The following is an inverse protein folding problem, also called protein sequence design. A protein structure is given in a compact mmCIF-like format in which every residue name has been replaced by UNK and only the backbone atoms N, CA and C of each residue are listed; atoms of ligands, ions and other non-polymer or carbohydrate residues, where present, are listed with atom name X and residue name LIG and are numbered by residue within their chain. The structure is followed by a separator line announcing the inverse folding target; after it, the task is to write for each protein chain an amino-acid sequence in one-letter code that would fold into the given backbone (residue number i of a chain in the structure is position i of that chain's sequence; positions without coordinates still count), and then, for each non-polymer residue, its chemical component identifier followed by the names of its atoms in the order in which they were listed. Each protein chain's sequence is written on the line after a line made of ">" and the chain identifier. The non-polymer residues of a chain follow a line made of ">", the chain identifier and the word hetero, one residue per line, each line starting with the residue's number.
data_IF_076219925045
#
_entry.id   IF_076219925045
#
_cell.length_a   1.000
_cell.length_b   1.000
_cell.length_c   1.000
_cell.angle_alpha   90.00
_cell.angle_beta   90.00
_cell.angle_gamma   90.00
#
_symmetry.space_group_name_H-M   'P 1'
#
loop_
_entity.id
_entity.type
_entity.pdbx_description
1 polymer ?
#
# COMPACT_ATOMS: atom_id res chain seq x y z
N UNK A 1 -25.52 -24.96 -13.75
CA UNK A 1 -24.73 -23.83 -13.28
C UNK A 1 -24.10 -22.91 -14.68
N UNK A 2 -23.47 -21.61 -14.40
CA UNK A 2 -22.50 -21.22 -15.27
C UNK A 2 -21.50 -21.89 -15.62
N UNK A 3 -21.09 -21.73 -17.06
CA UNK A 3 -20.30 -22.17 -17.10
C UNK A 3 -19.00 -21.80 -16.44
N UNK A 4 -17.50 -22.58 -15.68
CA UNK A 4 -16.27 -21.58 -15.12
C UNK A 4 -15.83 -21.14 -16.06
N UNK A 5 -15.70 -19.72 -16.24
CA UNK A 5 -14.95 -18.65 -16.92
C UNK A 5 -13.41 -19.49 -16.86
N UNK A 6 -12.98 -19.44 -18.19
CA UNK A 6 -11.81 -19.98 -18.64
C UNK A 6 -10.76 -18.78 -18.39
N UNK A 7 -9.36 -19.37 -17.62
CA UNK A 7 -8.60 -18.78 -17.49
C UNK A 7 -7.49 -19.04 -18.55
N UNK A 8 -7.25 -17.73 -19.55
CA UNK A 8 -6.00 -17.88 -19.61
C UNK A 8 -4.62 -18.16 -19.18
N UNK A 9 -3.92 -19.37 -19.07
CA UNK A 9 -2.88 -19.49 -18.28
C UNK A 9 -1.47 -18.44 -19.13
N UNK A 10 -1.60 -18.53 -20.23
CA UNK A 10 -0.67 -17.65 -21.13
C UNK A 10 -0.37 -16.00 -21.03
N UNK A 11 -1.81 -15.65 -20.45
CA UNK A 11 -1.90 -13.73 -20.00
C UNK A 11 -0.93 -13.75 -18.89
N UNK A 12 -0.48 -14.30 -17.82
CA UNK A 12 0.02 -13.96 -16.35
C UNK A 12 0.83 -15.13 -15.72
N UNK A 13 1.69 -15.07 -15.10
CA UNK A 13 2.10 -16.09 -14.26
C UNK A 13 1.35 -15.86 -12.73
N UNK A 14 0.72 -15.49 -12.44
CA UNK A 14 -0.38 -15.68 -11.60
C UNK A 14 -1.33 -16.50 -12.26
N UNK A 15 -1.76 -16.22 -13.65
CA UNK A 15 -2.77 -17.17 -14.40
C UNK A 15 -2.71 -18.54 -14.72
N UNK A 16 -1.23 -18.88 -14.96
CA UNK A 16 -0.50 -19.84 -15.19
C UNK A 16 -0.13 -20.68 -13.43
N UNK A 17 0.04 -20.11 -12.52
CA UNK A 17 -0.58 -20.63 -11.19
C UNK A 17 -1.69 -21.05 -10.50
N UNK A 18 -2.49 -20.16 -10.98
CA UNK A 18 -3.63 -20.22 -10.67
C UNK A 18 -4.22 -21.60 -11.61
N UNK A 19 -3.86 -21.60 -13.09
CA UNK A 19 -4.24 -22.82 -13.69
C UNK A 19 -3.72 -23.93 -13.63
N UNK A 20 -2.23 -24.20 -12.65
CA UNK A 20 -1.67 -25.01 -12.40
C UNK A 20 -2.22 -25.78 -11.35
N UNK A 21 -2.33 -24.65 -10.16
CA UNK A 21 -3.39 -24.87 -8.70
C UNK A 21 -4.58 -25.97 -9.38
N UNK A 22 -5.46 -25.47 -10.05
CA UNK A 22 -7.00 -25.72 -10.47
C UNK A 22 -7.11 -27.30 -11.38
N UNK A 23 -5.70 -27.01 -11.78
CA UNK A 23 -5.24 -28.56 -12.92
C UNK A 23 -5.31 -29.86 -11.68
N UNK A 24 -4.03 -29.38 -11.19
CA UNK A 24 -3.79 -30.56 -9.70
C UNK A 24 -5.18 -30.58 -9.23
N UNK A 25 -5.69 -29.75 -8.26
CA UNK A 25 -6.76 -29.84 -7.73
C UNK A 25 -8.10 -30.61 -8.04
N UNK A 26 -8.23 -30.92 -9.67
CA UNK A 26 -9.33 -31.48 -10.26
C UNK A 26 -8.82 -32.80 -10.65
N UNK A 27 -7.47 -33.06 -10.77
CA UNK A 27 -6.37 -34.21 -10.69
C UNK A 27 -6.80 -35.38 -9.66
N UNK A 28 -6.80 -34.44 -8.43
CA UNK A 28 -7.37 -35.32 -7.24
C UNK A 28 -8.52 -35.15 -6.75
N UNK A 29 -9.66 -34.64 -7.88
CA UNK A 29 -10.72 -34.79 -7.67
C UNK A 29 -11.51 -34.03 -6.20
N UNK A 30 -10.55 -32.87 -6.15
CA UNK A 30 -11.10 -31.99 -4.91
C UNK A 30 -12.03 -30.74 -5.38
N UNK A 31 -13.00 -30.61 -4.08
CA UNK A 31 -13.32 -29.08 -4.76
C UNK A 31 -12.51 -28.39 -4.20
N UNK A 32 -13.19 -27.03 -4.47
CA UNK A 32 -12.79 -25.56 -4.17
C UNK A 32 -12.60 -25.60 -2.95
N UNK A 33 -13.47 -25.96 -1.70
CA UNK A 33 -13.76 -25.78 -0.54
C UNK A 33 -12.46 -26.94 0.19
N UNK A 34 -12.04 -28.05 -0.13
CA UNK A 34 -11.02 -29.11 0.27
C UNK A 34 -10.47 -28.64 0.22
N UNK A 35 -9.71 -28.42 -0.80
CA UNK A 35 -8.53 -27.50 -1.22
C UNK A 35 -7.88 -26.23 -0.31
N UNK A 36 -9.20 -25.46 -0.42
CA UNK A 36 -8.65 -24.17 0.41
C UNK A 36 -8.86 -24.53 1.60
N UNK A 37 -9.53 -25.39 2.54
CA UNK A 37 -9.08 -25.89 3.82
C UNK A 37 -7.84 -26.53 4.17
N UNK A 38 -7.34 -27.01 3.10
CA UNK A 38 -6.01 -27.91 3.50
C UNK A 38 -4.79 -26.23 2.89
N UNK A 39 -5.00 -25.49 2.01
CA UNK A 39 -3.93 -24.46 1.96
C UNK A 39 -4.07 -23.38 3.15
N UNK A 40 -5.07 -23.77 4.39
CA UNK A 40 -5.54 -22.32 5.06
C UNK A 40 -5.73 -21.14 4.52
N UNK A 41 -6.86 -21.51 3.77
CA UNK A 41 -7.67 -20.20 3.16
C UNK A 41 -8.84 -20.46 2.84
N UNK A 42 -9.39 -19.36 2.30
CA UNK A 42 -10.93 -19.35 1.78
C UNK A 42 -11.42 -19.75 0.54
N UNK A 43 -12.36 -20.68 0.30
CA UNK A 43 -12.83 -21.00 -0.95
C UNK A 43 -12.93 -19.85 -1.87
N UNK A 44 -13.40 -18.87 -1.38
CA UNK A 44 -13.43 -17.03 -2.46
C UNK A 44 -12.38 -16.66 -2.51
N UNK A 45 -11.08 -16.83 -1.87
CA UNK A 45 -9.55 -16.33 -1.80
C UNK A 45 -9.35 -17.51 -2.79
N UNK A 46 -9.31 -18.95 -2.77
CA UNK A 46 -9.23 -20.20 -3.40
C UNK A 46 -9.31 -19.69 -5.24
N UNK A 47 -10.86 -19.44 -5.74
CA UNK A 47 -11.50 -19.06 -6.61
C UNK A 47 -10.41 -18.02 -7.44
N UNK A 48 -10.48 -17.12 -6.36
CA UNK A 48 -9.43 -15.86 -6.69
C UNK A 48 -7.76 -16.18 -7.21
N UNK A 49 -7.78 -17.07 -6.74
CA UNK A 49 -6.33 -17.70 -6.86
C UNK A 49 -6.26 -18.25 -8.35
N UNK A 50 -7.16 -19.45 -8.13
CA UNK A 50 -7.21 -20.20 -9.33
C UNK A 50 -7.61 -18.99 -11.02
N UNK A 51 -8.46 -18.55 -11.05
CA UNK A 51 -8.38 -17.25 -11.82
C UNK A 51 -7.59 -16.33 -12.24
N UNK A 52 -6.27 -16.24 -11.34
CA UNK A 52 -5.39 -15.14 -11.25
C UNK A 52 -5.35 -13.77 -11.35
N UNK A 53 -6.55 -13.86 -10.27
CA UNK A 53 -6.81 -12.93 -9.58
C UNK A 53 -5.78 -12.69 -8.89
N UNK A 54 -5.92 -13.05 -7.64
CA UNK A 54 -5.43 -13.31 -6.44
C UNK A 54 -3.87 -13.87 -6.07
N UNK A 55 -2.60 -13.96 -5.72
CA UNK A 55 -1.52 -14.54 -6.06
C UNK A 55 -1.19 -14.75 -4.24
N UNK A 56 -1.76 -16.03 -3.85
CA UNK A 56 -1.51 -16.57 -2.65
C UNK A 56 -0.13 -16.48 -1.90
N UNK A 57 -0.49 -15.74 -0.52
CA UNK A 57 0.75 -15.79 -0.08
C UNK A 57 2.05 -16.94 0.10
N UNK A 58 3.23 -16.43 0.36
CA UNK A 58 4.07 -17.72 0.86
C UNK A 58 3.81 -18.93 1.33
N UNK A 59 3.28 -18.41 2.29
CA UNK A 59 3.05 -19.90 3.22
C UNK A 59 1.88 -20.54 2.52
N UNK A 60 0.33 -19.97 2.41
CA UNK A 60 -0.26 -20.53 1.53
C UNK A 60 -0.10 -21.33 0.34
N UNK A 61 1.28 -20.71 -0.30
CA UNK A 61 1.32 -21.51 -1.46
C UNK A 61 2.51 -22.98 -1.30
N UNK A 62 2.98 -22.61 -0.25
CA UNK A 62 3.96 -24.08 0.26
C UNK A 62 2.84 -24.56 0.82
N UNK A 63 1.71 -24.43 1.53
CA UNK A 63 0.67 -25.56 2.13
C UNK A 63 0.02 -26.18 0.36
N UNK A 64 -0.28 -25.41 -0.49
CA UNK A 64 -1.12 -25.43 -1.48
C UNK A 64 0.13 -26.82 -2.23
N UNK A 65 1.02 -26.31 -2.95
CA UNK A 65 2.13 -27.27 -2.89
C UNK A 65 2.31 -28.77 -2.62
N UNK A 66 2.14 -28.39 -1.38
CA UNK A 66 2.52 -30.28 -0.29
C UNK A 66 1.19 -30.41 -0.63
N UNK A 67 -0.42 -29.87 -0.47
CA UNK A 67 -1.62 -30.41 -0.35
C UNK A 67 -1.77 -31.19 -1.65
N UNK A 68 -1.18 -30.73 -2.75
CA UNK A 68 -1.40 -31.09 -4.43
C UNK A 68 0.15 -32.00 -4.63
N UNK A 69 0.38 -31.84 -4.14
CA UNK A 69 1.70 -32.85 -4.02
C UNK A 69 2.23 -32.54 -5.39
N UNK A 70 3.04 -31.22 -5.79
CA UNK A 70 3.12 -30.33 -6.36
C UNK A 70 4.69 -30.21 -6.70
N UNK A 71 5.20 -30.92 -5.60
CA UNK A 71 6.33 -31.35 -5.66
C UNK A 71 7.91 -29.80 -5.74
N UNK A 72 7.24 -28.88 -5.42
CA UNK A 72 8.12 -27.25 -5.49
C UNK A 72 7.75 -26.54 -6.61
N UNK A 73 6.56 -27.00 -7.60
CA UNK A 73 6.45 -26.68 -9.12
C UNK A 73 5.66 -25.18 -8.56
N UNK A 74 4.77 -25.11 -7.49
CA UNK A 74 3.64 -24.23 -7.38
C UNK A 74 4.73 -23.20 -6.57
N UNK A 75 5.94 -23.64 -5.76
CA UNK A 75 6.04 -22.37 -5.05
C UNK A 75 7.66 -21.97 -6.03
N UNK A 76 7.79 -22.57 -6.84
CA UNK A 76 9.16 -22.01 -7.87
C UNK A 76 8.28 -20.88 -8.78
N UNK A 77 7.13 -21.35 -9.47
CA UNK A 77 6.32 -20.19 -9.71
C UNK A 77 6.23 -19.19 -9.16
N UNK A 78 5.25 -19.16 -7.88
CA UNK A 78 5.26 -18.23 -6.90
C UNK A 78 6.15 -17.55 -6.79
N UNK A 79 7.81 -17.69 -6.77
CA UNK A 79 9.43 -17.25 -6.76
C UNK A 79 9.16 -16.21 -7.64
N UNK A 80 8.52 -16.60 -8.94
CA UNK A 80 8.91 -15.83 -10.52
C UNK A 80 7.83 -14.50 -10.07
N UNK A 81 6.72 -15.14 -10.02
CA UNK A 81 5.18 -13.85 -9.26
C UNK A 81 6.04 -12.98 -8.50
N UNK A 82 6.85 -13.00 -7.64
CA UNK A 82 7.32 -12.39 -6.32
C UNK A 82 8.64 -11.55 -6.99
N UNK A 83 9.33 -11.96 -7.82
CA UNK A 83 10.51 -11.43 -8.73
C UNK A 83 10.11 -10.60 -9.86
N UNK A 84 8.70 -10.69 -10.19
CA UNK A 84 8.12 -9.65 -11.18
C UNK A 84 8.33 -8.51 -10.86
N UNK A 85 8.28 -7.43 -11.51
CA UNK A 85 8.05 -6.18 -11.17
C UNK A 85 6.97 -5.87 -11.00
N UNK A 86 6.02 -6.30 -11.79
CA UNK A 86 4.81 -5.99 -11.52
C UNK A 86 3.86 -7.00 -11.37
N UNK A 87 3.07 -7.12 -10.88
CA UNK A 87 1.97 -8.53 -10.88
C UNK A 87 1.10 -7.65 -12.23
N UNK A 88 1.06 -9.16 -12.53
CA UNK A 88 -0.30 -8.99 -14.17
C UNK A 88 -0.90 -8.19 -14.11
N UNK A 89 -1.67 -8.15 -13.47
CA UNK A 89 -2.94 -6.63 -13.16
C UNK A 89 -2.22 -5.34 -13.80
N UNK A 90 -1.22 -4.96 -12.88
CA UNK A 90 -0.34 -4.05 -12.78
C UNK A 90 0.18 -3.73 -14.46
N UNK A 91 0.41 -4.73 -14.84
CA UNK A 91 0.83 -4.69 -16.60
C UNK A 91 0.00 -3.94 -17.14
N UNK A 92 -0.82 -4.94 -17.29
CA UNK A 92 -2.23 -4.54 -17.88
C UNK A 92 -3.16 -2.92 -17.76
N UNK A 93 -2.77 -2.56 -16.41
CA UNK A 93 -3.34 -1.14 -16.19
C UNK A 93 -2.15 -0.38 -16.37
N UNK A 94 -1.00 -0.61 -16.74
CA UNK A 94 0.32 0.19 -17.21
C UNK A 94 0.11 0.41 -18.59
N UNK A 95 -0.27 -0.28 -19.49
CA UNK A 95 -0.59 -0.21 -20.79
C UNK A 95 -1.37 0.88 -21.08
N UNK A 96 -2.49 1.14 -20.21
CA UNK A 96 -3.53 2.20 -20.15
C UNK A 96 -2.83 3.20 -19.42
N UNK A 97 -2.06 3.35 -18.84
CA UNK A 97 -1.59 4.09 -17.75
C UNK A 97 -0.33 5.05 -18.97
N UNK A 98 0.21 4.65 -19.80
CA UNK A 98 1.10 5.01 -20.84
C UNK A 98 0.08 5.50 -22.18
N UNK A 99 -1.46 5.32 -21.83
CA UNK A 99 -1.63 6.09 -22.91
C UNK A 99 -2.96 6.97 -22.68
N UNK A 100 -2.54 7.58 -21.31
CA UNK A 100 -4.03 8.51 -20.57
C UNK A 100 -4.04 9.67 -20.45
N UNK A 101 -4.62 10.54 -21.16
CA UNK A 101 -4.44 11.99 -21.39
C UNK A 101 -4.93 12.29 -20.19
N UNK A 102 -5.79 11.84 -18.93
CA UNK A 102 -5.74 12.48 -17.62
C UNK A 102 -6.17 11.20 -16.66
N UNK A 103 -5.31 11.01 -15.88
CA UNK A 103 -4.99 10.25 -14.48
C UNK A 103 -5.63 11.31 -13.38
N UNK A 104 -6.68 10.62 -12.54
CA UNK A 104 -7.32 11.14 -11.40
C UNK A 104 -7.13 9.66 -10.47
N UNK A 105 -6.48 9.77 -8.99
CA UNK A 105 -6.37 9.28 -8.27
C UNK A 105 -6.08 9.52 -6.93
N UNK A 106 -6.60 8.70 -6.70
CA UNK A 106 -6.95 8.68 -5.10
C UNK A 106 -6.22 7.80 -4.32
N UNK A 107 -5.21 8.04 -3.19
CA UNK A 107 -4.60 7.17 -2.70
C UNK A 107 -4.49 7.12 -1.37
N UNK A 108 -5.15 5.99 -0.68
CA UNK A 108 -5.51 5.61 0.46
C UNK A 108 -4.21 5.67 1.71
N UNK A 109 -3.26 4.74 0.76
CA UNK A 109 -2.17 4.67 1.75
C UNK A 109 -0.38 4.50 1.20
N UNK A 110 -0.03 4.89 0.51
CA UNK A 110 1.30 5.55 -0.16
C UNK A 110 0.72 6.60 -0.78
N UNK A 111 2.23 6.92 -1.39
CA UNK A 111 2.30 8.35 -2.29
C UNK A 111 2.26 7.34 -3.84
N UNK A 112 1.83 8.33 -4.95
CA UNK A 112 1.11 7.41 -6.24
C UNK A 112 2.48 6.98 -6.52
N UNK A 113 3.19 5.88 -7.42
CA UNK A 113 4.18 5.47 -8.25
C UNK A 113 4.94 6.47 -8.62
N UNK A 114 4.17 7.46 -9.64
CA UNK A 114 4.80 7.73 -10.45
C UNK A 114 5.26 9.10 -9.27
N UNK A 115 4.99 9.74 -8.66
CA UNK A 115 5.61 10.66 -7.67
C UNK A 115 6.68 10.54 -6.40
N UNK A 116 6.93 8.68 -6.38
CA UNK A 116 7.75 8.33 -4.99
C UNK A 116 9.02 8.65 -5.24
N UNK A 117 9.68 8.96 -4.57
CA UNK A 117 11.46 9.33 -4.59
C UNK A 117 12.04 7.95 -4.74
N UNK A 118 12.78 8.02 -4.86
CA UNK A 118 13.79 6.23 -5.13
C UNK A 118 14.30 5.92 -3.69
N UNK A 119 14.67 6.95 -2.56
CA UNK A 119 14.80 6.60 -1.54
C UNK A 119 13.22 5.63 -0.75
N UNK A 120 11.83 6.12 -0.78
CA UNK A 120 10.53 6.31 -0.64
C UNK A 120 10.22 4.65 -1.08
N UNK A 121 10.57 4.75 -2.45
CA UNK A 121 10.33 3.23 -3.02
C UNK A 121 11.04 2.26 -2.17
N UNK A 122 12.20 2.62 -2.03
CA UNK A 122 13.43 1.09 -1.79
C UNK A 122 12.60 0.97 -0.58
N UNK A 123 12.50 1.66 0.89
CA UNK A 123 11.93 1.51 1.79
C UNK A 123 10.78 0.77 1.84
N UNK A 124 9.59 1.57 0.67
CA UNK A 124 8.19 0.31 0.79
C UNK A 124 8.68 -0.76 -0.27
N UNK A 125 9.13 -1.04 -1.16
CA UNK A 125 9.32 -2.44 -1.67
C UNK A 125 10.39 -3.30 -0.29
N UNK A 126 11.12 -2.52 0.49
CA UNK A 126 11.59 -3.51 1.36
C UNK A 126 10.75 -4.03 2.08
N UNK A 127 10.07 -3.17 2.89
CA UNK A 127 9.02 -3.38 4.26
C UNK A 127 7.88 -4.61 3.43
N UNK A 128 7.65 -4.14 1.79
CA UNK A 128 6.43 -5.47 1.77
C UNK A 128 7.08 -6.24 1.15
N UNK A 129 8.60 -6.91 0.88
CA UNK A 129 8.86 -7.86 -0.11
C UNK A 129 9.62 -8.14 0.77
N UNK A 130 9.88 -8.79 2.24
CA UNK A 130 10.74 -9.15 2.91
C UNK A 130 12.07 -10.01 1.93
N UNK A 131 11.16 -11.21 0.95
CA UNK A 131 12.04 -11.76 0.14
C UNK A 131 12.98 -11.58 -0.86
N UNK A 132 12.74 -10.19 -1.32
CA UNK A 132 12.85 -9.77 -2.32
C UNK A 132 14.27 -9.77 -2.93
N UNK A 133 15.73 -9.39 -2.12
CA UNK A 133 16.51 -10.28 -1.77
C UNK A 133 17.16 -9.41 -3.27
N UNK A 134 17.91 -9.89 -3.89
CA UNK A 134 18.64 -9.66 -4.96
C UNK A 134 17.77 -8.86 -6.39
N UNK A 135 16.51 -9.07 -6.17
CA UNK A 135 15.34 -8.52 -7.25
C UNK A 135 15.28 -6.47 -6.78
N UNK A 136 15.29 -6.23 -5.63
CA UNK A 136 15.00 -5.10 -5.56
C UNK A 136 15.56 -3.64 -6.12
N UNK A 137 16.91 -3.73 -6.49
CA UNK A 137 17.34 -2.74 -7.56
C UNK A 137 16.27 -2.38 -8.76
N UNK A 138 16.43 -3.98 -9.58
CA UNK A 138 15.28 -3.91 -10.35
C UNK A 138 14.07 -3.37 -10.68
N UNK A 139 13.58 -3.69 -9.35
CA UNK A 139 11.84 -3.32 -9.28
C UNK A 139 12.40 -1.69 -8.72
N UNK A 140 12.96 -0.94 -8.21
CA UNK A 140 13.22 0.45 -7.93
C UNK A 140 13.41 1.02 -9.26
N UNK A 141 14.80 0.44 -9.85
CA UNK A 141 14.44 1.25 -11.33
C UNK A 141 12.98 1.05 -12.34
N UNK A 142 12.73 0.27 -12.45
CA UNK A 142 11.50 -0.11 -13.03
C UNK A 142 10.19 0.97 -12.82
N UNK A 143 10.11 1.26 -11.28
CA UNK A 143 9.47 2.03 -10.83
C UNK A 143 9.94 3.34 -10.76
N UNK A 144 10.97 3.79 -11.04
CA UNK A 144 11.41 5.28 -11.18
C UNK A 144 11.28 5.07 -12.65
N UNK A 145 11.62 4.34 -13.56
CA UNK A 145 11.55 4.51 -15.19
C UNK A 145 10.04 5.42 -15.53
N UNK A 146 9.18 5.16 -15.05
CA UNK A 146 7.84 5.39 -15.30
C UNK A 146 7.46 6.70 -15.38
N UNK A 147 8.27 7.15 -14.40
CA UNK A 147 8.36 9.01 -13.61
C UNK A 147 8.01 9.59 -15.51
N UNK A 148 9.02 9.11 -15.99
CA UNK A 148 9.28 9.83 -17.46
C UNK A 148 7.64 10.48 -18.16
N UNK A 149 6.69 9.50 -17.38
CA UNK A 149 5.22 9.44 -18.19
C UNK A 149 5.48 10.96 -17.48
N UNK A 150 5.39 11.59 -16.61
CA UNK A 150 5.39 13.32 -16.22
C UNK A 150 5.54 14.40 -16.98
N UNK A 151 7.04 13.94 -17.23
CA UNK A 151 7.81 15.10 -17.86
C UNK A 151 8.68 14.58 -19.50
N UNK A 152 7.36 13.87 -20.00
CA UNK A 152 7.46 13.60 -21.51
C UNK A 152 6.91 14.91 -22.35
N UNK A 153 7.01 14.34 -23.85
CA UNK A 153 6.76 15.21 -24.65
C UNK A 153 5.38 15.74 -24.23
N UNK A 154 4.45 14.77 -24.18
CA UNK A 154 2.69 15.18 -23.87
C UNK A 154 2.54 14.55 -22.91
N UNK A 155 2.87 15.34 -21.19
CA UNK A 155 2.47 14.34 -20.21
C UNK A 155 0.88 14.15 -19.95
N UNK A 156 0.16 13.10 -19.25
CA UNK A 156 -0.87 13.44 -19.20
C UNK A 156 -1.52 14.65 -18.03
N UNK A 157 -2.62 15.40 -17.88
CA UNK A 157 -3.13 15.89 -16.44
C UNK A 157 -2.91 14.68 -15.20
N UNK A 158 -2.25 15.26 -14.17
CA UNK A 158 -1.99 13.93 -13.15
C UNK A 158 -2.51 14.93 -12.01
N UNK A 159 -3.90 14.69 -11.60
CA UNK A 159 -4.66 14.43 -10.54
C UNK A 159 -4.42 13.51 -9.51
N UNK A 160 -3.95 14.09 -8.50
CA UNK A 160 -3.58 13.23 -7.09
C UNK A 160 -4.85 13.52 -5.97
N UNK A 161 -5.45 12.83 -5.00
CA UNK A 161 -6.34 13.25 -3.46
C UNK A 161 -5.30 12.04 -3.08
N UNK A 162 -4.71 12.87 -2.02
CA UNK A 162 -3.55 11.87 -0.73
C UNK A 162 -4.72 11.79 0.43
N UNK A 163 -4.85 10.63 1.01
CA UNK A 163 -5.13 10.60 2.68
C UNK A 163 -4.61 11.19 2.95
N UNK A 164 -4.85 11.64 4.38
CA UNK A 164 -4.05 12.44 5.35
C UNK A 164 -2.97 11.46 6.02
N UNK A 165 -3.23 10.28 5.81
CA UNK A 165 -2.36 9.05 6.23
C UNK A 165 -1.41 8.64 5.54
N UNK A 166 -1.28 9.40 4.69
CA UNK A 166 -0.28 9.13 3.08
C UNK A 166 1.00 10.00 3.97
N UNK A 167 0.42 11.04 4.04
CA UNK A 167 1.69 12.45 5.16
C UNK A 167 2.17 11.97 6.11
N UNK A 168 1.42 11.41 7.01
CA UNK A 168 1.61 10.54 8.30
C UNK A 168 2.21 9.84 8.39
N UNK A 169 2.23 8.48 7.59
CA UNK A 169 2.50 7.17 7.93
C UNK A 169 3.84 6.83 7.59
N UNK A 170 4.89 6.84 9.03
CA UNK A 170 6.26 6.89 8.04
C UNK A 170 6.54 5.89 7.11
N UNK A 171 7.15 6.22 6.46
CA UNK A 171 7.88 5.06 5.43
C UNK A 171 9.44 5.12 5.41
N UNK A 172 9.86 4.12 5.83
CA UNK A 172 11.59 4.80 6.16
C UNK A 172 11.78 5.27 7.31
N UNK A 173 12.99 5.76 7.15
CA UNK A 173 13.30 6.24 8.00
C UNK A 173 12.90 8.16 8.18
N UNK A 174 12.90 9.34 8.91
CA UNK A 174 12.27 10.60 8.32
C UNK A 174 12.70 11.27 7.45
N UNK A 175 14.42 10.89 7.18
CA UNK A 175 14.52 11.71 5.91
C UNK A 175 14.31 11.12 4.65
N UNK A 176 13.92 10.23 4.35
CA UNK A 176 12.98 9.59 3.69
C UNK A 176 11.53 9.97 3.07
N UNK A 177 10.68 9.93 4.18
CA UNK A 177 9.90 11.20 4.32
C UNK A 177 9.85 12.28 3.94
N UNK A 178 10.97 13.00 4.30
CA UNK A 178 11.04 14.59 4.04
C UNK A 178 11.79 14.54 2.52
N UNK A 179 12.48 13.94 2.17
CA UNK A 179 12.75 13.85 0.64
C UNK A 179 11.15 13.78 -0.07
N UNK A 180 10.75 12.51 0.37
CA UNK A 180 9.21 12.53 0.19
C UNK A 180 8.08 13.50 -0.75
N UNK A 181 8.30 14.68 0.59
CA UNK A 181 7.07 15.42 1.17
C UNK A 181 7.73 16.38 0.35
N UNK A 182 9.09 16.45 0.39
CA UNK A 182 9.82 18.06 -0.30
C UNK A 182 9.27 17.68 -1.92
N UNK A 183 9.54 16.65 -2.08
CA UNK A 183 9.42 16.64 -3.96
C UNK A 183 7.86 16.49 -4.41
N UNK A 184 6.71 16.18 -3.46
CA UNK A 184 5.51 16.31 -3.51
C UNK A 184 4.88 18.14 -3.84
N UNK A 185 5.80 18.70 -3.23
CA UNK A 185 5.26 20.17 -3.26
C UNK A 185 5.87 20.57 -4.19
N UNK A 186 7.65 19.90 -4.79
CA UNK A 186 7.94 20.69 -6.18
C UNK A 186 7.01 20.37 -7.66
N UNK A 187 6.44 19.10 -7.16
CA UNK A 187 5.55 18.59 -8.34
C UNK A 187 4.45 19.46 -8.16
N UNK A 188 4.09 19.61 -7.08
CA UNK A 188 2.71 20.50 -6.91
C UNK A 188 2.61 22.17 -7.56
N UNK A 189 4.01 22.57 -8.38
CA UNK A 189 4.30 23.45 -9.04
C UNK A 189 4.51 23.51 -10.64
N UNK A 190 4.16 22.03 -10.96
CA UNK A 190 4.29 21.64 -12.12
C UNK A 190 2.47 22.18 -12.80
N UNK A 191 2.48 22.58 -13.87
CA UNK A 191 1.30 22.85 -14.70
C UNK A 191 0.09 21.77 -15.04
N UNK A 192 0.89 20.21 -14.94
CA UNK A 192 0.16 19.08 -15.10
C UNK A 192 0.09 18.49 -13.82
N UNK A 193 0.14 18.75 -13.25
CA UNK A 193 -0.35 17.87 -11.86
C UNK A 193 -0.39 18.78 -10.74
N UNK A 194 -1.84 17.89 -10.35
CA UNK A 194 -2.67 18.49 -8.86
C UNK A 194 -2.61 17.57 -7.85
N UNK A 195 -2.22 18.28 -7.00
CA UNK A 195 -2.44 17.60 -5.55
C UNK A 195 -3.06 17.72 -4.59
N UNK A 196 -3.86 17.08 -4.25
CA UNK A 196 -4.82 17.37 -2.96
C UNK A 196 -4.60 16.43 -1.37
N UNK A 197 -4.91 16.95 -0.41
CA UNK A 197 -4.86 16.20 0.89
C UNK A 197 -6.51 15.84 1.09
N UNK A 198 -7.04 14.81 1.18
CA UNK A 198 -8.24 14.49 1.92
C UNK A 198 -7.88 14.43 3.37
N UNK A 199 -8.38 15.34 4.56
CA UNK A 199 -8.53 15.25 5.65
C UNK A 199 -8.72 14.33 6.08
N UNK A 200 -8.44 13.90 7.54
CA UNK A 200 -9.07 12.95 8.18
C UNK A 200 -10.93 13.51 9.28
N UNK A 201 -10.63 14.83 8.81
CA UNK A 201 -11.94 15.62 8.99
C UNK A 201 -13.05 15.49 8.15
N UNK A 202 -12.55 14.71 7.29
CA UNK A 202 -13.98 14.32 5.90
C UNK A 202 -14.41 13.28 6.08
N UNK A 203 -13.84 12.34 7.38
CA UNK A 203 -14.75 10.92 7.65
C UNK A 203 -14.92 9.66 6.64
N UNK A 204 -16.20 9.05 6.41
CA UNK A 204 -16.63 8.32 5.67
C UNK A 204 -16.37 8.34 4.23
N UNK A 205 -15.96 7.99 3.33
CA UNK A 205 -15.98 8.67 2.11
C UNK A 205 -15.83 7.33 0.83
N UNK A 206 -16.50 7.47 -0.53
CA UNK A 206 -16.70 6.42 -1.53
C UNK A 206 -15.61 5.29 -1.72
N UNK A 207 -13.99 5.67 -1.46
CA UNK A 207 -12.96 4.92 -1.35
C UNK A 207 -12.21 4.46 -0.67
N UNK A 208 -12.83 4.66 0.94
CA UNK A 208 -12.46 4.03 2.26
C UNK A 208 -12.07 2.67 2.13
N UNK A 209 -11.88 1.91 1.13
CA UNK A 209 -11.42 0.31 1.38
C UNK A 209 -10.52 0.41 0.10
N UNK A 210 -10.09 1.26 -0.43
CA UNK A 210 -8.57 1.11 -1.20
C UNK A 210 -8.79 2.37 -1.77
N UNK A 211 -6.81 2.02 -2.81
CA UNK A 211 -6.63 3.31 -4.15
C UNK A 211 -7.75 3.12 -4.70
N UNK A 212 -7.71 4.20 -5.80
CA UNK A 212 -9.01 3.88 -6.74
C UNK A 212 -7.72 5.16 -7.98
N UNK A 213 -7.77 4.74 -8.77
CA UNK A 213 -7.43 5.75 -10.69
C UNK A 213 -8.68 5.45 -11.21
N UNK A 214 -8.68 6.59 -12.11
CA UNK A 214 -9.35 6.43 -13.14
C UNK A 214 -8.55 6.77 -14.32
N UNK A 215 -8.43 6.45 -15.47
CA UNK A 215 -7.88 6.57 -16.58
C UNK A 215 -8.56 7.25 -17.49
N UNK A 216 -8.54 8.16 -18.27
CA UNK A 216 -9.11 9.13 -19.29
C UNK A 216 -8.87 9.12 -20.62
N UNK A 217 -9.29 8.90 -21.75
CA UNK A 217 -8.51 9.14 -23.21
C UNK A 217 -9.49 9.71 -24.12
N UNK A 218 -8.88 10.34 -25.06
CA UNK A 218 -9.21 11.14 -25.84
C UNK A 218 -10.24 10.80 -26.94
N UNK A 219 -10.39 9.10 -26.85
CA UNK A 219 -10.52 8.08 -28.34
C UNK A 219 -11.37 6.99 -27.99
N UNK A 220 -11.81 7.14 -26.21
CA UNK A 220 -12.25 5.45 -25.77
C UNK A 220 -12.67 6.44 -24.64
N UNK A 221 -13.95 5.38 -23.93
CA UNK A 221 -14.32 5.36 -22.42
C UNK A 221 -13.01 5.17 -21.39
N UNK A 222 -13.64 5.67 -20.47
CA UNK A 222 -12.32 5.83 -19.13
C UNK A 222 -12.43 4.75 -18.77
N UNK A 223 -11.74 4.19 -17.48
CA UNK A 223 -11.18 3.12 -17.03
C UNK A 223 -10.56 3.15 -15.73
N UNK A 224 -11.21 2.42 -15.17
CA UNK A 224 -11.09 2.26 -13.23
C UNK A 224 -9.93 1.17 -13.07
N UNK A 225 -9.26 1.75 -12.45
CA UNK A 225 -8.06 0.67 -11.21
C UNK A 225 -8.11 0.93 -10.07
N UNK A 226 -8.15 -0.49 -9.16
CA UNK A 226 -8.88 -0.61 -7.96
C UNK A 226 -7.17 -1.03 -7.39
N UNK A 227 -6.61 -1.00 -6.27
CA UNK A 227 -5.79 -1.31 -5.35
C UNK A 227 -5.72 -1.72 -3.86
N UNK A 228 -5.58 -3.13 -3.84
CA UNK A 228 -5.95 -3.34 -2.39
C UNK A 228 -4.54 -3.51 -2.15
N UNK A 229 -3.88 -4.28 -0.75
CA UNK A 229 -2.96 -4.64 -0.17
C UNK A 229 -2.19 -5.55 -1.06
N UNK A 230 -3.11 -6.39 -1.80
CA UNK A 230 -2.37 -8.07 -2.29
C UNK A 230 -3.79 -8.18 -3.84
N UNK A 231 -4.77 -7.61 -4.42
CA UNK A 231 -4.65 -7.41 -5.42
C UNK A 231 -5.01 -5.90 -6.30
N UNK A 232 -5.45 -6.17 -7.29
CA UNK A 232 -4.88 -5.29 -8.69
C UNK A 232 -6.63 -5.44 -9.55
N UNK A 233 -7.77 -4.60 -10.01
CA UNK A 233 -8.74 -4.92 -10.41
C UNK A 233 -8.96 -4.04 -11.48
N UNK A 234 -8.37 -4.32 -12.93
CA UNK A 234 -8.86 -2.99 -14.01
C UNK A 234 -10.42 -3.32 -14.27
N UNK A 235 -11.37 -2.20 -14.75
CA UNK A 235 -12.56 -2.45 -14.79
C UNK A 235 -12.49 -1.28 -15.90
N UNK A 236 -13.13 -2.14 -17.05
CA UNK A 236 -12.55 -1.57 -18.92
C UNK A 236 -14.07 -1.68 -18.99
N UNK A 237 -14.97 -1.74 -18.01
CA UNK A 237 -16.67 -1.88 -18.67
C UNK A 237 -17.13 -0.33 -18.35
N UNK A 238 -17.46 0.60 -19.20
CA UNK A 238 -17.95 2.31 -19.45
C UNK A 238 -18.86 2.20 -18.01
N UNK A 239 -19.69 1.82 -17.97
CA UNK A 239 -20.40 2.07 -16.62
C UNK A 239 -20.44 1.77 -15.65
N UNK A 240 -19.04 0.35 -15.27
CA UNK A 240 -18.86 0.42 -14.16
C UNK A 240 -17.77 1.56 -13.61
N UNK A 241 -16.78 1.69 -14.69
CA UNK A 241 -15.98 2.75 -14.30
C UNK A 241 -16.24 4.20 -14.27
N UNK A 242 -17.25 4.55 -14.95
CA UNK A 242 -17.99 5.79 -14.57
C UNK A 242 -18.53 6.13 -13.12
N UNK A 243 -18.99 5.28 -12.83
CA UNK A 243 -19.28 5.06 -11.13
C UNK A 243 -17.74 5.55 -10.16
N UNK A 244 -16.71 4.59 -10.69
CA UNK A 244 -15.84 5.35 -9.90
C UNK A 244 -15.14 6.48 -10.56
N UNK A 245 -15.51 7.47 -11.31
CA UNK A 245 -15.49 8.63 -11.74
C UNK A 245 -16.15 9.54 -10.82
N UNK A 246 -17.65 9.10 -10.51
CA UNK A 246 -18.48 9.76 -9.79
C UNK A 246 -18.01 10.00 -8.26
N UNK A 247 -17.41 8.76 -7.85
CA UNK A 247 -17.03 8.24 -6.46
C UNK A 247 -15.38 10.06 -6.34
N UNK A 248 -14.82 9.72 -7.42
CA UNK A 248 -13.53 10.16 -7.42
C UNK A 248 -13.67 12.12 -7.49
N UNK A 249 -14.93 12.32 -7.86
CA UNK A 249 -15.86 13.85 -7.93
C UNK A 249 -16.08 14.21 -6.60
N UNK A 250 -16.38 13.11 -5.90
CA UNK A 250 -17.24 13.21 -4.56
C UNK A 250 -15.83 13.06 -3.49
N UNK A 251 -14.72 12.70 -3.99
CA UNK A 251 -13.83 13.14 -2.86
C UNK A 251 -13.23 14.35 -3.20
N UNK A 252 -13.04 14.96 -4.63
CA UNK A 252 -12.39 16.37 -4.75
C UNK A 252 -13.21 17.14 -3.78
N UNK A 253 -14.48 16.94 -4.07
CA UNK A 253 -15.20 18.09 -3.08
C UNK A 253 -14.88 17.95 -1.85
N UNK A 254 -14.39 16.90 -1.11
CA UNK A 254 -14.23 16.80 0.32
C UNK A 254 -12.71 17.44 0.79
N UNK A 255 -12.07 17.28 -0.41
CA UNK A 255 -10.71 17.36 0.18
C UNK A 255 -10.16 18.87 -0.15
N UNK A 256 -9.04 19.13 0.75
CA UNK A 256 -8.40 20.85 0.72
C UNK A 256 -8.08 21.38 -0.73
N UNK A 257 -8.39 22.12 -1.13
CA UNK A 257 -8.06 22.93 -1.87
C UNK A 257 -5.97 22.77 -2.31
N UNK A 258 -5.62 22.84 -3.42
CA UNK A 258 -4.19 22.83 -3.62
C UNK A 258 -3.53 23.53 -2.90
N UNK A 259 -3.73 24.81 -2.34
CA UNK A 259 -3.32 25.27 -2.13
C UNK A 259 -3.11 25.32 -0.32
N UNK A 260 -4.42 24.70 0.35
CA UNK A 260 -4.24 24.31 1.25
C UNK A 260 -3.71 22.92 1.58
N UNK A 261 -4.02 22.25 0.54
CA UNK A 261 -3.18 20.63 0.50
C UNK A 261 -1.56 21.18 0.71
N UNK A 262 -0.79 21.68 -0.21
CA UNK A 262 0.46 21.91 0.32
C UNK A 262 0.88 23.08 1.53
N UNK A 263 -0.05 23.70 2.18
CA UNK A 263 0.37 24.09 3.77
C UNK A 263 0.06 23.06 4.46
N UNK A 264 -0.78 21.86 4.01
CA UNK A 264 -1.15 20.66 5.19
C UNK A 264 0.44 20.07 5.33
N UNK A 265 0.77 19.74 3.76
CA UNK A 265 1.82 18.84 3.23
C UNK A 265 3.22 19.71 4.16
N UNK A 266 3.44 20.59 3.85
CA UNK A 266 4.26 21.46 4.88
C UNK A 266 4.71 21.78 6.08
N UNK A 267 3.40 21.91 6.99
CA UNK A 267 3.28 21.41 8.05
C UNK A 267 3.69 20.00 8.35
N UNK A 268 2.74 18.82 7.93
CA UNK A 268 4.09 17.44 8.31
C UNK A 268 5.33 17.42 8.05
N UNK A 269 6.06 18.00 6.81
CA UNK A 269 7.51 17.77 6.63
C UNK A 269 8.09 18.70 7.49
N UNK A 270 7.36 19.86 8.17
CA UNK A 270 8.08 20.60 9.56
C UNK A 270 7.59 19.96 10.62
N UNK A 271 6.70 19.48 10.94
CA UNK A 271 6.22 19.26 12.45
C UNK A 271 6.26 17.89 12.99
N UNK A 272 7.39 16.94 11.69
CA UNK A 272 6.99 15.31 12.05
C UNK A 272 8.47 14.76 11.24
N UNK A 273 9.03 15.49 10.69
CA UNK A 273 9.88 14.96 9.69
C UNK A 273 10.91 16.44 9.67
N UNK A 274 10.93 17.33 10.42
CA UNK A 274 11.89 18.80 10.21
C UNK A 274 13.10 17.98 10.62
N UNK A 275 13.99 18.77 10.48
CA UNK A 275 15.51 18.44 11.10
C UNK A 275 15.37 18.77 12.37
N UNK A 276 15.48 18.40 13.51
CA UNK A 276 15.49 18.55 14.80
C UNK A 276 16.83 19.24 14.82
N UNK A 277 16.83 20.79 15.16
CA UNK A 277 17.75 21.68 15.79
C UNK A 277 17.68 20.94 16.98
N UNK A 278 18.10 20.02 17.86
CA UNK A 278 18.60 19.59 19.21
C UNK A 278 19.58 21.07 19.62
N UNK A 279 18.29 22.14 19.90
CA UNK A 279 19.25 22.93 20.97
C UNK A 279 19.57 22.47 21.84
N UNK A 280 21.18 23.13 22.39
CA UNK A 280 21.73 22.32 23.52
C UNK A 280 21.39 22.69 24.52
N UNK A 281 20.40 23.71 24.62
CA UNK A 281 18.94 24.31 25.41
C UNK A 281 18.51 23.43 26.19
N UNK A 282 17.46 22.56 25.34
CA UNK A 282 16.53 21.18 25.64
C UNK A 282 17.20 19.92 26.57
N UNK A 283 18.55 19.75 26.27
CA UNK A 283 19.10 18.35 26.91
C UNK A 283 19.33 19.05 28.22
N UNK A 284 19.75 19.99 28.48
CA UNK A 284 19.84 20.53 29.89
C UNK A 284 18.77 20.81 31.12
N UNK A 285 17.68 21.15 30.27
CA UNK A 285 16.21 21.44 31.39
C UNK A 285 16.09 19.73 31.66
N UNK A 286 15.98 18.66 30.65
CA UNK A 286 15.65 17.76 31.48
C UNK A 286 16.36 16.56 31.97
N UNK A 287 17.41 16.91 31.52
CA UNK A 287 18.49 16.50 32.85
C UNK A 287 18.80 17.07 33.83
N UNK A 288 18.20 18.67 34.05
CA UNK A 288 18.22 19.42 35.92
C UNK A 288 16.71 18.34 36.31
N UNK A 289 15.38 18.76 35.83
CA UNK A 289 14.30 17.94 35.98
C UNK A 289 14.90 16.54 36.51
N UNK A 290 15.13 15.55 36.14
CA UNK A 290 15.47 14.48 36.01
C UNK A 290 16.18 13.93 37.92
N UNK A 291 17.28 15.16 37.95
CA UNK A 291 18.45 15.36 38.83
C UNK A 291 17.22 15.44 40.11
N UNK A 292 16.27 16.84 39.82
CA UNK A 292 15.46 16.88 41.08
C UNK A 292 14.47 16.18 41.57
N UNK A 293 13.94 15.12 40.48
CA UNK A 293 13.04 14.10 40.73
C UNK A 293 13.87 12.78 41.20
N UNK A 294 15.27 12.82 41.56
CA UNK A 294 15.47 12.03 42.39
C UNK A 294 16.11 12.07 43.83
N UNK A 295 16.10 13.41 43.93
CA UNK A 295 16.54 13.79 45.40
C UNK A 295 15.12 13.85 46.22
N UNK A 296 14.33 13.84 45.82
CA UNK A 296 12.80 13.62 46.67
C UNK A 296 12.36 12.65 47.67
N UNK A 297 12.61 11.13 47.70
CA UNK A 297 12.37 10.37 48.33
C UNK A 297 13.49 9.80 49.21
N UNK A 298 13.49 11.13 50.10
CA UNK A 298 13.35 10.99 51.25
C UNK A 298 12.49 10.11 52.57
N UNK A 299 12.96 8.87 52.66
CA UNK A 299 11.91 8.20 53.63
C UNK A 299 11.29 8.72 54.78
N UNK A 300 10.09 8.68 54.98
CA UNK A 300 9.14 9.21 55.91
C UNK A 300 8.75 7.90 57.00
N UNK A 301 9.38 7.40 57.72
CA UNK A 301 9.16 6.23 58.91
C UNK A 301 7.09 6.44 59.33
N UNK A 302 6.29 5.97 59.34
CA UNK A 302 5.43 5.65 59.51
C UNK A 302 5.37 4.96 61.16
N UNK A 303 4.45 5.61 62.20
CA UNK A 303 4.23 4.91 63.12
C UNK A 303 4.05 4.04 63.63
N UNK A 304 4.82 2.82 64.66
CA UNK A 304 4.64 1.62 65.05
C UNK A 304 3.27 1.34 65.81
N UNK A 305 2.36 0.18 65.28
CA UNK A 305 1.00 -0.39 65.75
C UNK A 305 1.30 -0.84 67.03
N UNK A 306 0.51 -1.00 68.05
CA UNK A 306 0.75 -1.92 69.47
C UNK A 306 0.04 -3.26 69.26
N UNK A 307 0.97 -4.05 70.05
CA UNK A 307 0.50 -5.50 70.10
C UNK A 307 -0.51 -6.10 70.40
N UNK A 308 -1.15 -7.32 70.37
CA UNK A 308 -2.70 -7.32 70.67
C UNK A 308 -2.07 -9.25 71.56
N UNK A 309 -2.95 -8.94 72.94
CA UNK A 309 -2.39 -10.28 73.73
C UNK A 309 -3.43 -11.54 73.31
N UNK A 310 -2.77 -12.96 73.48
CA UNK A 310 -3.07 -14.12 73.09
C UNK A 310 -2.85 -15.20 73.66
N UNK A 311 -3.37 -15.68 75.21
CA UNK A 311 -3.19 -16.51 75.87
C UNK A 311 -2.71 -18.14 74.71
N UNK A 312 -2.09 -18.90 75.05
CA UNK A 312 -2.02 -19.76 76.87
C UNK A 312 -0.39 -20.78 76.82
N UNK A 313 -0.20 -20.87 77.84
CA UNK A 313 0.16 -22.16 78.89
C UNK A 313 0.82 -21.60 79.96
#
# INVERSE_FOLDING_TARGET
>A
MPAPKSVDPTASLAALLGARIRRLRRAKGWSQTELAAKGATSQGRLAQMELGRETPSQTVCQLLDQALDADGELLALWAHIERTPYPDWSRAFMRFEQRATRMRKYMAATVPGLLQTESYVRALLTAARPSVGGALESLVRARLERRVLLTGESPPYFWAILDESVLRRPIGAPEVMREQLTYLLHMQETERVSLQVLPFSAGVHPALGGSVTVLSFDRRPDVAYLESSHSGELIDDPEAAAGYGLAFDQLHAQALSPHASAAMIRNVLEGSYGVTRVSRRRRRSVAQEQLQQHAGWGLRRGPRRPARPGSDT
#
